data_IF_723892442672
#
_entry.id   IF_723892442672
#
_cell.length_a   1.000
_cell.length_b   1.000
_cell.length_c   1.000
_cell.angle_alpha   90.00
_cell.angle_beta   90.00
_cell.angle_gamma   90.00
#
_symmetry.space_group_name_H-M   'P 1'
#
loop_
_entity.id
_entity.type
_entity.pdbx_description
1 polymer ?
#
# COMPACT_ATOMS: atom_id res chain seq x y z
N UNK A 1 22.43 2.78 9.70
CA UNK A 1 23.27 2.60 8.54
C UNK A 1 21.99 2.01 7.88
N UNK A 2 21.66 2.67 6.62
CA UNK A 2 20.93 2.30 5.43
C UNK A 2 21.57 0.43 4.83
N UNK A 3 21.41 -0.31 5.67
CA UNK A 3 21.37 -1.71 4.73
C UNK A 3 20.39 -1.86 3.20
N UNK A 4 20.12 -1.21 2.61
CA UNK A 4 19.87 -1.63 1.90
C UNK A 4 20.86 -2.72 0.84
N UNK A 5 19.92 -3.75 0.45
CA UNK A 5 20.55 -5.03 -0.15
C UNK A 5 20.97 -4.56 -1.66
N UNK A 6 21.80 -4.51 -2.35
CA UNK A 6 22.29 -4.49 -3.88
C UNK A 6 20.97 -5.29 -4.53
N UNK A 7 20.46 -4.93 -5.81
CA UNK A 7 19.36 -5.19 -6.45
C UNK A 7 19.67 -6.85 -6.75
N UNK A 8 21.04 -7.07 -7.30
CA UNK A 8 21.36 -7.91 -7.27
C UNK A 8 21.30 -9.58 -6.57
N UNK A 9 21.62 -9.00 -5.25
CA UNK A 9 21.12 -9.79 -4.16
C UNK A 9 19.83 -10.18 -3.96
N UNK A 10 18.82 -8.99 -4.08
CA UNK A 10 17.46 -9.77 -3.70
C UNK A 10 17.02 -10.57 -4.78
N UNK A 11 17.76 -10.05 -5.69
CA UNK A 11 17.03 -10.77 -7.06
C UNK A 11 17.03 -12.72 -6.65
N UNK A 12 18.65 -12.88 -5.52
CA UNK A 12 18.66 -13.97 -5.42
C UNK A 12 18.42 -14.55 -4.20
N UNK A 13 17.95 -13.52 -3.67
CA UNK A 13 16.94 -13.74 -1.86
C UNK A 13 15.47 -14.36 -2.73
N UNK A 14 15.27 -13.49 -2.99
CA UNK A 14 13.58 -13.41 -3.84
C UNK A 14 13.58 -15.24 -4.33
N UNK A 15 14.68 -15.29 -4.99
CA UNK A 15 14.28 -16.96 -5.85
C UNK A 15 14.90 -18.26 -5.09
N UNK A 16 15.64 -17.50 -3.77
CA UNK A 16 15.72 -18.66 -2.95
C UNK A 16 14.82 -18.69 -2.01
N UNK A 17 13.93 -17.36 -1.40
CA UNK A 17 12.59 -17.83 -0.89
C UNK A 17 11.60 -18.34 -1.81
N UNK A 18 11.78 -18.14 -3.00
CA UNK A 18 10.78 -18.75 -4.30
C UNK A 18 10.90 -20.34 -3.39
N UNK A 19 12.24 -21.01 -3.59
CA UNK A 19 12.26 -22.41 -3.41
C UNK A 19 12.22 -22.75 -2.23
N UNK A 20 13.41 -22.25 -1.05
CA UNK A 20 13.19 -22.63 0.59
C UNK A 20 11.33 -22.47 0.86
N UNK A 21 11.37 -21.20 0.96
CA UNK A 21 9.62 -20.46 1.52
C UNK A 21 10.60 -20.56 2.61
N UNK A 22 9.89 -21.31 3.56
CA UNK A 22 9.96 -21.32 5.25
C UNK A 22 10.67 -22.35 6.04
N UNK A 23 11.09 -23.22 4.84
CA UNK A 23 11.91 -24.49 5.23
C UNK A 23 13.80 -24.15 5.34
N UNK A 24 14.26 -24.69 6.75
CA UNK A 24 15.50 -24.75 6.31
C UNK A 24 15.97 -25.43 5.57
N UNK A 25 17.79 -24.67 5.33
CA UNK A 25 18.53 -25.17 4.18
C UNK A 25 19.94 -25.26 4.29
N UNK A 26 20.61 -26.02 3.64
CA UNK A 26 22.65 -26.14 3.81
C UNK A 26 23.10 -25.17 2.99
N UNK A 27 24.19 -25.12 3.27
CA UNK A 27 25.18 -24.66 2.18
C UNK A 27 24.71 -24.94 1.06
N UNK A 28 25.22 -26.40 0.93
CA UNK A 28 25.42 -26.98 -0.48
C UNK A 28 23.69 -26.74 -1.48
N UNK A 29 22.93 -27.20 -0.74
CA UNK A 29 21.63 -26.79 -1.26
C UNK A 29 21.55 -25.59 -2.21
N UNK A 30 21.99 -24.49 -1.27
CA UNK A 30 21.66 -22.97 -1.51
C UNK A 30 22.99 -22.90 -3.04
N UNK A 31 23.73 -23.51 -2.96
CA UNK A 31 25.30 -23.21 -3.89
C UNK A 31 24.55 -24.26 -5.40
N UNK A 32 23.87 -25.70 -5.55
CA UNK A 32 23.34 -26.29 -6.46
C UNK A 32 22.05 -25.31 -6.84
N UNK A 33 21.25 -24.56 -5.99
CA UNK A 33 19.84 -24.02 -6.72
C UNK A 33 20.60 -23.04 -7.54
N UNK A 34 21.63 -21.73 -7.17
CA UNK A 34 21.59 -20.83 -6.79
C UNK A 34 23.01 -20.85 -8.72
N UNK A 35 23.65 -21.88 -8.57
CA UNK A 35 24.64 -22.31 -9.58
C UNK A 35 23.64 -23.27 -10.69
N UNK A 36 22.57 -23.80 -10.43
CA UNK A 36 21.62 -23.64 -11.78
C UNK A 36 20.67 -22.72 -12.29
N UNK A 37 20.25 -22.15 -11.54
CA UNK A 37 19.75 -20.88 -11.91
C UNK A 37 20.08 -19.69 -12.30
N UNK A 38 21.35 -19.42 -11.67
CA UNK A 38 21.97 -17.54 -12.04
C UNK A 38 23.53 -17.94 -12.52
N UNK A 39 23.99 -19.32 -12.83
CA UNK A 39 25.43 -19.52 -12.86
C UNK A 39 26.31 -19.10 -11.94
N UNK A 40 25.58 -18.81 -10.54
CA UNK A 40 26.63 -18.51 -9.93
C UNK A 40 27.58 -19.19 -8.92
N UNK A 41 28.83 -19.21 -8.74
CA UNK A 41 30.30 -19.81 -8.02
C UNK A 41 29.79 -19.52 -6.78
N UNK A 42 30.27 -20.75 -5.89
CA UNK A 42 30.27 -20.83 -4.82
C UNK A 42 30.74 -19.67 -3.73
N UNK A 43 31.92 -19.40 -4.21
CA UNK A 43 32.47 -17.88 -3.67
C UNK A 43 31.16 -16.78 -3.65
N UNK A 44 30.40 -16.46 -4.49
CA UNK A 44 29.41 -15.73 -5.34
C UNK A 44 28.30 -16.14 -4.03
N UNK A 45 28.16 -16.99 -3.75
CA UNK A 45 26.95 -18.11 -3.12
C UNK A 45 27.03 -17.41 -1.47
N UNK A 46 28.60 -17.73 -1.31
CA UNK A 46 28.95 -17.15 0.42
C UNK A 46 28.65 -15.98 0.63
N UNK A 47 28.77 -14.92 -0.87
CA UNK A 47 28.84 -13.34 -0.20
C UNK A 47 27.41 -13.17 -0.55
N UNK A 48 26.47 -13.98 -1.28
CA UNK A 48 25.06 -13.24 -1.05
C UNK A 48 24.66 -13.78 0.72
N UNK A 49 24.67 -15.16 0.58
CA UNK A 49 24.53 -15.36 2.23
C UNK A 49 24.79 -14.41 3.14
N UNK A 50 26.06 -14.08 3.10
CA UNK A 50 26.66 -13.23 4.12
C UNK A 50 26.19 -12.10 4.20
N UNK A 51 26.24 -11.24 2.99
CA UNK A 51 25.33 -10.40 3.04
C UNK A 51 23.71 -10.26 2.96
N UNK A 52 22.79 -11.12 2.99
CA UNK A 52 21.66 -11.26 3.38
C UNK A 52 21.61 -11.61 5.06
N UNK A 53 22.83 -12.07 5.88
CA UNK A 53 22.84 -11.92 7.07
C UNK A 53 23.23 -10.75 7.77
N UNK A 54 24.24 -10.26 7.31
CA UNK A 54 23.89 -8.63 7.73
C UNK A 54 23.45 -7.85 7.95
N UNK A 55 21.92 -8.00 6.54
CA UNK A 55 20.97 -7.33 6.41
C UNK A 55 19.74 -7.82 6.82
N UNK A 56 20.12 -8.99 8.28
CA UNK A 56 19.04 -9.68 8.89
C UNK A 56 18.05 -10.09 8.08
N UNK A 57 18.40 -10.67 6.23
CA UNK A 57 17.13 -11.50 6.07
C UNK A 57 17.35 -12.65 5.85
N UNK A 58 18.69 -13.52 6.86
CA UNK A 58 18.69 -14.89 7.15
C UNK A 58 18.82 -15.11 8.49
N UNK A 59 18.18 -16.14 8.92
CA UNK A 59 18.63 -16.60 10.56
C UNK A 59 19.44 -17.88 10.01
N UNK A 60 20.61 -17.95 10.95
CA UNK A 60 21.75 -18.75 10.50
C UNK A 60 21.59 -19.57 12.31
N UNK A 61 21.67 -20.97 12.03
CA UNK A 61 21.66 -22.23 13.23
C UNK A 61 22.59 -23.39 13.12
N UNK A 62 23.15 -24.36 13.89
CA UNK A 62 23.44 -25.39 13.51
C UNK A 62 22.68 -26.64 13.94
N UNK A 63 22.89 -27.65 12.70
CA UNK A 63 22.60 -28.91 13.31
C UNK A 63 23.05 -29.18 14.40
N UNK A 64 21.68 -30.31 15.25
CA UNK A 64 22.20 -30.90 16.38
C UNK A 64 22.95 -32.24 16.43
N UNK A 65 23.08 -32.41 15.41
CA UNK A 65 23.71 -34.33 14.88
C UNK A 65 24.84 -33.82 14.38
N UNK A 66 25.47 -32.37 13.77
CA UNK A 66 26.34 -32.26 13.09
C UNK A 66 26.92 -30.64 13.56
N UNK A 67 28.00 -30.65 14.81
CA UNK A 67 28.03 -28.84 14.81
C UNK A 67 28.65 -28.53 13.97
N UNK A 68 29.33 -29.09 12.76
CA UNK A 68 29.95 -28.25 11.90
C UNK A 68 28.77 -27.81 10.72
N UNK A 69 28.15 -27.96 10.57
CA UNK A 69 26.98 -27.90 9.55
C UNK A 69 25.93 -26.64 9.59
N UNK A 70 26.31 -25.83 8.98
CA UNK A 70 25.21 -24.26 9.07
C UNK A 70 23.99 -24.61 8.46
N UNK A 71 23.02 -24.47 9.27
CA UNK A 71 21.86 -24.05 8.79
C UNK A 71 21.27 -23.29 8.57
N UNK A 72 20.50 -22.62 7.37
CA UNK A 72 19.83 -21.37 7.22
C UNK A 72 18.51 -21.56 6.87
N UNK A 73 17.85 -20.67 7.04
CA UNK A 73 16.39 -19.92 6.88
C UNK A 73 16.40 -18.69 6.64
N UNK A 74 15.68 -18.68 5.60
CA UNK A 74 15.45 -17.27 5.47
C UNK A 74 14.43 -16.34 5.98
N UNK A 75 14.31 -15.36 6.38
CA UNK A 75 12.99 -14.60 7.53
C UNK A 75 12.28 -14.42 5.55
N UNK A 76 10.74 -14.43 6.46
CA UNK A 76 9.75 -14.21 5.56
C UNK A 76 9.66 -12.63 5.69
N UNK A 77 9.34 -11.94 4.95
CA UNK A 77 9.69 -10.50 4.90
C UNK A 77 8.58 -9.82 5.58
N UNK A 78 7.55 -10.09 6.05
CA UNK A 78 6.56 -10.44 6.93
C UNK A 78 7.52 -9.54 8.53
N UNK A 79 8.27 -10.32 8.73
CA UNK A 79 9.57 -10.32 10.13
C UNK A 79 10.34 -9.23 9.77
N UNK A 80 10.88 -8.29 8.77
CA UNK A 80 11.17 -6.85 8.95
C UNK A 80 10.74 -5.92 8.81
N UNK A 81 10.60 -5.70 10.32
CA UNK A 81 10.40 -4.51 11.19
C UNK A 81 9.78 -3.47 10.24
N UNK A 82 8.68 -3.22 10.19
CA UNK A 82 7.47 -2.70 10.10
C UNK A 82 8.23 -1.35 10.88
N UNK A 83 9.03 -0.48 9.98
CA UNK A 83 8.80 0.81 10.31
C UNK A 83 7.74 2.12 10.13
N UNK A 84 7.28 2.51 11.59
CA UNK A 84 6.23 2.81 11.43
C UNK A 84 6.85 4.64 10.68
N UNK A 85 5.43 4.69 9.64
CA UNK A 85 5.73 6.16 8.90
C UNK A 85 5.14 6.88 10.04
N UNK A 86 6.08 7.77 10.78
CA UNK A 86 5.57 8.87 11.22
C UNK A 86 5.66 10.36 10.74
N UNK A 87 6.11 10.51 9.57
CA UNK A 87 6.05 11.48 8.64
C UNK A 87 6.13 11.87 7.52
N UNK A 88 5.25 12.53 6.90
CA UNK A 88 4.44 12.85 6.19
C UNK A 88 6.33 12.88 4.88
N UNK A 89 7.17 13.32 5.18
CA UNK A 89 8.42 12.94 4.32
C UNK A 89 8.69 11.59 3.95
N UNK A 90 8.57 10.61 4.89
CA UNK A 90 9.06 9.51 4.89
C UNK A 90 7.93 9.15 3.15
N UNK A 91 6.87 9.28 3.81
CA UNK A 91 5.52 8.64 3.02
C UNK A 91 5.84 9.13 1.09
N UNK A 92 5.88 10.55 0.88
CA UNK A 92 7.07 11.30 -0.29
C UNK A 92 8.00 10.13 -0.68
N UNK A 93 8.61 9.66 0.45
CA UNK A 93 9.87 9.17 -0.26
C UNK A 93 9.75 8.01 -0.67
N UNK A 94 8.49 7.29 0.16
CA UNK A 94 8.27 5.88 -0.45
C UNK A 94 7.99 6.15 -2.19
N UNK A 95 6.65 7.22 -1.94
CA UNK A 95 6.09 7.46 -3.43
C UNK A 95 7.11 8.23 -4.44
N UNK A 96 8.08 8.75 -4.02
CA UNK A 96 8.79 8.79 -5.04
C UNK A 96 9.94 7.55 -5.47
N UNK A 97 9.77 6.70 -4.61
CA UNK A 97 10.67 5.33 -4.83
C UNK A 97 9.57 4.71 -6.05
N UNK A 98 8.18 4.76 -5.73
CA UNK A 98 7.49 4.01 -6.14
C UNK A 98 7.04 4.64 -7.88
N UNK A 99 7.35 5.40 -7.94
CA UNK A 99 7.05 6.39 -9.53
C UNK A 99 8.14 6.39 -9.93
N UNK A 100 9.40 5.93 -9.67
CA UNK A 100 10.75 5.50 -9.95
C UNK A 100 10.83 4.05 -10.37
N UNK A 101 9.92 2.80 -10.26
CA UNK A 101 9.44 2.08 -10.47
C UNK A 101 9.05 1.95 -11.31
N UNK A 102 7.65 2.82 -11.07
CA UNK A 102 6.77 2.39 -12.87
C UNK A 102 7.09 3.79 -13.93
N UNK A 103 7.72 4.57 -13.68
CA UNK A 103 8.42 5.26 -14.93
C UNK A 103 7.61 5.87 -15.55
N UNK A 104 7.15 5.67 -16.70
CA UNK A 104 6.38 5.61 -18.08
C UNK A 104 5.70 4.47 -18.65
N UNK A 105 5.83 3.48 -17.86
CA UNK A 105 5.77 1.79 -17.89
C UNK A 105 4.22 1.87 -17.62
N UNK A 106 4.06 2.09 -16.74
CA UNK A 106 2.71 1.95 -16.08
C UNK A 106 1.98 2.87 -15.34
N UNK A 107 0.54 3.27 -15.22
CA UNK A 107 -0.24 4.33 -15.45
C UNK A 107 0.47 4.58 -13.76
N UNK A 108 0.54 6.02 -13.20
CA UNK A 108 0.41 6.23 -11.76
C UNK A 108 -0.76 5.86 -10.88
N UNK A 109 -1.87 5.71 -11.48
CA UNK A 109 -3.14 5.70 -10.93
C UNK A 109 -2.97 4.27 -10.14
N UNK A 110 -2.49 3.75 -10.43
CA UNK A 110 -1.50 2.24 -9.57
C UNK A 110 -1.02 2.28 -8.37
N UNK A 111 -0.05 3.24 -8.40
CA UNK A 111 0.48 4.04 -7.05
C UNK A 111 -0.32 4.62 -6.11
N UNK A 112 -1.22 4.98 -6.43
CA UNK A 112 -2.54 5.41 -5.91
C UNK A 112 -3.29 4.64 -5.10
N UNK A 113 -3.91 3.80 -6.50
CA UNK A 113 -4.84 2.54 -5.70
C UNK A 113 -3.69 1.54 -4.31
N UNK A 114 -2.56 0.81 -4.66
CA UNK A 114 -1.80 0.95 -3.82
C UNK A 114 -1.54 1.44 -2.10
N UNK A 115 -1.45 2.82 -2.43
CA UNK A 115 -1.23 3.56 -1.57
C UNK A 115 -2.77 3.70 -0.78
N UNK A 116 -4.14 3.89 -1.05
CA UNK A 116 -4.95 3.30 -0.26
C UNK A 116 -5.54 2.21 -0.23
N UNK A 117 -5.41 1.10 -0.99
CA UNK A 117 -5.44 -0.35 -0.69
C UNK A 117 -4.51 -0.85 0.98
N UNK A 118 -3.74 -0.56 0.67
CA UNK A 118 -2.58 -0.34 2.13
C UNK A 118 -3.00 0.46 3.23
N UNK A 119 -3.80 1.87 3.06
CA UNK A 119 -3.90 2.47 4.21
C UNK A 119 -5.52 1.50 4.63
N UNK A 120 -6.37 1.81 3.98
CA UNK A 120 -7.67 1.00 3.85
C UNK A 120 -7.18 -0.81 5.03
N UNK A 121 -6.26 -1.48 4.32
CA UNK A 121 -6.00 -2.89 4.79
C UNK A 121 -5.25 -2.90 6.43
N UNK A 122 -4.44 -1.41 6.80
CA UNK A 122 -3.73 -1.38 7.88
C UNK A 122 -4.70 -0.98 9.00
N UNK A 123 -5.52 0.19 8.87
CA UNK A 123 -6.46 0.85 9.40
C UNK A 123 -7.41 0.00 10.25
N UNK A 124 -8.17 -0.25 9.01
CA UNK A 124 -9.35 -2.31 9.30
C UNK A 124 -8.23 -2.81 10.37
N UNK A 125 -7.38 -3.47 10.06
CA UNK A 125 -6.65 -4.31 11.37
C UNK A 125 -5.83 -3.25 12.63
N UNK A 126 -5.77 -2.55 13.01
CA UNK A 126 -6.13 -1.42 13.97
C UNK A 126 -7.23 -1.49 14.67
N UNK A 127 -8.49 -1.12 13.90
CA UNK A 127 -9.37 -0.85 14.65
C UNK A 127 -10.15 -2.34 15.26
N UNK A 128 -9.94 -3.19 14.31
CA UNK A 128 -10.62 -4.47 14.88
C UNK A 128 -9.48 -5.24 16.09
N UNK A 129 -8.41 -4.84 15.94
CA UNK A 129 -7.24 -5.31 17.34
C UNK A 129 -7.78 -4.57 18.57
N UNK A 130 -7.98 -2.57 18.00
CA UNK A 130 -8.54 -2.08 19.13
C UNK A 130 -10.08 -2.42 19.75
N UNK A 131 -10.84 -3.07 18.68
CA UNK A 131 -11.97 -3.06 19.04
C UNK A 131 -12.28 -4.41 20.13
N UNK A 132 -11.36 -5.39 19.69
CA UNK A 132 -11.29 -6.79 20.29
C UNK A 132 -10.70 -6.48 21.77
N UNK A 133 -9.80 -6.24 21.96
CA UNK A 133 -9.23 -5.33 23.09
C UNK A 133 -9.95 -5.28 24.10
N UNK A 134 -10.67 -4.11 23.31
CA UNK A 134 -11.73 -3.09 24.47
C UNK A 134 -12.70 -4.41 24.91
N UNK A 135 -13.43 -5.28 23.69
CA UNK A 135 -14.38 -6.25 24.26
C UNK A 135 -13.99 -7.51 25.38
N UNK A 136 -12.83 -7.61 25.21
CA UNK A 136 -11.84 -8.94 25.97
C UNK A 136 -11.55 -8.46 27.61
N UNK A 137 -11.56 -6.50 27.27
CA UNK A 137 -11.21 -6.02 28.55
C UNK A 137 -12.56 -5.89 29.67
N UNK A 138 -13.75 -5.82 28.50
CA UNK A 138 -14.94 -6.15 29.22
C UNK A 138 -15.67 -7.39 29.72
N UNK A 139 -14.55 -8.23 29.55
CA UNK A 139 -14.79 -9.89 29.88
C UNK A 139 -15.57 -10.58 29.13
N UNK A 140 -15.67 -10.12 27.99
CA UNK A 140 -16.22 -11.01 26.64
C UNK A 140 -15.12 -12.32 26.34
N UNK A 141 -15.37 -13.18 25.73
CA UNK A 141 -14.30 -14.47 25.57
C UNK A 141 -13.51 -13.97 24.29
N UNK A 142 -12.58 -14.45 24.11
CA UNK A 142 -11.71 -13.94 22.83
C UNK A 142 -13.18 -14.95 21.59
N UNK A 143 -12.89 -15.69 21.62
CA UNK A 143 -13.87 -16.53 20.51
C UNK A 143 -15.00 -15.05 19.91
N UNK A 144 -15.82 -14.84 20.73
CA UNK A 144 -17.03 -14.05 21.15
C UNK A 144 -16.32 -12.55 20.71
N UNK A 145 -15.55 -12.35 21.40
CA UNK A 145 -14.63 -10.75 20.83
C UNK A 145 -14.12 -10.80 19.83
N UNK A 146 -13.58 -11.26 19.01
CA UNK A 146 -13.04 -11.61 18.05
C UNK A 146 -13.77 -11.82 16.45
N UNK A 147 -15.42 -12.09 17.23
CA UNK A 147 -16.29 -12.19 15.76
C UNK A 147 -17.23 -11.03 15.71
N UNK A 148 -17.06 -10.49 17.03
CA UNK A 148 -17.70 -9.07 17.38
C UNK A 148 -17.36 -8.46 16.61
N UNK A 149 -15.83 -7.91 16.99
CA UNK A 149 -14.56 -6.83 16.58
C UNK A 149 -14.70 -6.63 14.58
N UNK A 150 -15.06 -8.32 14.69
CA UNK A 150 -15.31 -8.24 12.61
C UNK A 150 -16.23 -7.38 12.19
N UNK A 151 -17.51 -7.12 13.01
CA UNK A 151 -18.92 -6.67 12.30
C UNK A 151 -18.17 -5.47 11.69
N UNK A 152 -19.37 -5.29 10.65
CA UNK A 152 -18.87 -4.00 9.65
C UNK A 152 -19.56 -2.73 10.47
N UNK A 153 -20.15 -2.86 11.50
CA UNK A 153 -21.03 -1.54 12.44
C UNK A 153 -19.30 -0.74 12.86
N UNK A 154 -18.39 -1.85 12.87
CA UNK A 154 -16.81 -1.08 13.36
C UNK A 154 -16.30 -0.16 12.47
N UNK A 155 -16.63 -0.52 10.95
CA UNK A 155 -15.70 -0.82 9.98
C UNK A 155 -16.05 0.83 9.03
N UNK A 156 -15.16 1.09 8.21
CA UNK A 156 -15.59 2.12 7.21
C UNK A 156 -16.17 0.79 5.90
N UNK A 157 -14.76 -0.24 5.76
CA UNK A 157 -15.59 -1.32 4.61
C UNK A 157 -15.77 -2.52 5.47
N UNK A 158 -16.78 -3.53 4.69
CA UNK A 158 -16.46 -4.96 4.81
C UNK A 158 -15.19 -4.88 3.58
N UNK A 159 -14.41 -5.32 4.61
CA UNK A 159 -13.04 -6.32 4.41
C UNK A 159 -12.62 -7.49 4.81
N UNK A 160 -12.60 -8.61 4.00
CA UNK A 160 -12.60 -9.99 4.43
C UNK A 160 -10.91 -10.35 4.68
N UNK A 161 -10.40 -11.39 5.54
CA UNK A 161 -9.27 -11.83 5.90
C UNK A 161 -8.29 -11.66 4.74
N UNK A 162 -8.85 -12.61 3.59
CA UNK A 162 -8.72 -12.76 2.80
C UNK A 162 -8.31 -11.75 1.68
N UNK A 163 -8.54 -10.54 1.51
CA UNK A 163 -8.42 -9.35 1.37
C UNK A 163 -7.45 -8.62 2.09
N UNK A 164 -6.91 -8.65 3.36
CA UNK A 164 -5.82 -8.24 4.12
C UNK A 164 -4.54 -8.03 3.36
N UNK A 165 -3.88 -7.05 3.19
CA UNK A 165 -2.63 -6.51 2.29
C UNK A 165 -1.44 -7.62 3.12
N UNK A 166 -1.85 -8.11 4.01
CA UNK A 166 -0.71 -9.44 4.41
C UNK A 166 -0.93 -10.79 3.91
N UNK A 167 -2.09 -11.02 3.73
CA UNK A 167 -2.87 -12.35 2.98
C UNK A 167 -2.60 -11.73 1.77
N UNK A 168 -2.70 -11.08 1.20
CA UNK A 168 -2.48 -11.15 -0.64
C UNK A 168 -1.18 -11.54 -1.23
N UNK A 169 -0.23 -11.09 0.13
CA UNK A 169 1.07 -11.26 -0.13
C UNK A 169 1.86 -12.37 -0.03
N UNK A 170 0.84 -13.44 0.65
CA UNK A 170 1.59 -14.85 0.94
C UNK A 170 1.67 -15.40 -0.12
N UNK A 171 1.05 -15.25 -1.58
CA UNK A 171 2.01 -16.01 -2.87
C UNK A 171 1.74 -14.09 -3.85
N UNK A 172 3.12 -14.74 -3.82
CA UNK A 172 3.80 -13.19 -4.38
C UNK A 172 3.61 -13.69 -6.04
N UNK A 173 3.88 -14.82 -6.40
CA UNK A 173 3.29 -15.48 -8.11
C UNK A 173 2.07 -15.25 -8.45
N UNK A 174 1.07 -14.87 -7.71
CA UNK A 174 -0.52 -14.92 -7.62
C UNK A 174 -0.48 -13.72 -7.26
N UNK A 175 0.17 -12.49 -7.15
CA UNK A 175 0.07 -10.93 -6.54
C UNK A 175 -0.99 -10.09 -7.29
N UNK A 176 -1.03 -10.53 -8.53
CA UNK A 176 -2.54 -9.84 -9.63
C UNK A 176 -3.61 -10.25 -9.81
N UNK A 177 -3.70 -12.00 -9.62
CA UNK A 177 -4.95 -12.34 -9.61
C UNK A 177 -5.43 -12.24 -8.34
N UNK A 178 -4.88 -12.10 -6.99
CA UNK A 178 -5.00 -11.88 -5.93
C UNK A 178 -5.79 -10.53 -5.25
N UNK A 179 -4.75 -9.29 -6.32
CA UNK A 179 -5.32 -8.10 -5.87
C UNK A 179 -6.75 -8.18 -6.87
N UNK A 180 -6.70 -8.78 -7.98
CA UNK A 180 -8.13 -8.22 -9.07
C UNK A 180 -9.69 -9.23 -8.56
N UNK A 181 -8.91 -10.04 -7.57
CA UNK A 181 -10.11 -11.03 -7.01
C UNK A 181 -10.60 -10.11 -5.99
N UNK A 182 -9.38 -9.65 -5.25
CA UNK A 182 -9.73 -9.04 -3.77
C UNK A 182 -10.65 -7.50 -4.43
N UNK A 183 -10.50 -6.37 -5.40
CA UNK A 183 -11.01 -5.48 -5.68
C UNK A 183 -12.11 -6.29 -6.35
N UNK A 184 -12.52 -7.11 -7.13
CA UNK A 184 -14.11 -7.58 -7.36
C UNK A 184 -14.68 -7.91 -6.15
N UNK A 185 -13.92 -8.66 -5.15
CA UNK A 185 -14.70 -8.69 -3.54
C UNK A 185 -15.12 -7.88 -2.84
N UNK A 186 -14.31 -6.88 -2.72
CA UNK A 186 -14.46 -5.69 -1.95
C UNK A 186 -15.79 -4.22 -2.81
N UNK A 187 -15.43 -4.77 -3.57
CA UNK A 187 -16.66 -3.89 -4.75
C UNK A 187 -18.34 -4.30 -4.45
N UNK A 188 -18.16 -5.96 -5.05
CA UNK A 188 -19.69 -6.49 -4.11
C UNK A 188 -19.96 -6.19 -2.87
N UNK A 189 -18.94 -6.51 -1.88
CA UNK A 189 -19.49 -6.06 -0.17
C UNK A 189 -19.67 -5.06 0.10
N UNK A 190 -19.29 -3.92 -0.58
CA UNK A 190 -19.18 -2.60 -0.65
C UNK A 190 -19.84 -1.29 -1.72
N UNK A 191 -21.40 -2.27 -1.77
CA UNK A 191 -22.23 -1.27 -2.74
C UNK A 191 -22.31 0.11 -3.57
N UNK A 192 -22.02 0.85 -1.91
CA UNK A 192 -21.90 2.14 -2.20
C UNK A 192 -20.37 2.89 -2.21
N UNK A 193 -19.58 1.85 -2.48
CA UNK A 193 -18.27 2.29 -2.97
C UNK A 193 -18.15 1.79 -4.02
N UNK A 194 -18.43 0.97 -4.50
CA UNK A 194 -18.21 -0.50 -5.80
C UNK A 194 -17.43 0.60 -6.68
N UNK A 195 -17.69 1.87 -7.23
CA UNK A 195 -16.67 2.64 -8.27
C UNK A 195 -15.14 3.05 -7.56
N UNK A 196 -14.98 2.99 -6.56
CA UNK A 196 -13.68 2.78 -6.03
C UNK A 196 -13.37 1.67 -6.46
N UNK A 197 -13.64 0.41 -6.61
CA UNK A 197 -12.82 -0.94 -6.77
C UNK A 197 -13.19 -1.57 -8.39
N UNK A 198 -13.95 -1.07 -8.72
CA UNK A 198 -14.32 -1.72 -9.78
C UNK A 198 -13.46 -1.00 -11.36
N UNK A 199 -13.31 0.49 -10.99
CA UNK A 199 -12.63 1.22 -11.89
C UNK A 199 -10.65 0.57 -12.27
N UNK A 200 -10.43 -0.24 -11.85
CA UNK A 200 -9.43 -0.58 -11.64
C UNK A 200 -8.82 -1.94 -11.97
N UNK A 201 -8.45 -2.29 -13.49
CA UNK A 201 -8.28 -4.21 -13.31
C UNK A 201 -6.39 -3.97 -13.16
N UNK A 202 -6.06 -4.69 -12.11
CA UNK A 202 -5.13 -5.48 -11.77
C UNK A 202 -4.39 -6.45 -13.15
N UNK A 203 -5.30 -7.14 -13.88
CA UNK A 203 -4.69 -8.09 -14.84
C UNK A 203 -4.54 -7.47 -16.29
N UNK A 204 -5.16 -5.91 -16.17
CA UNK A 204 -4.68 -4.87 -17.32
C UNK A 204 -3.55 -4.48 -16.90
N UNK A 205 -2.87 -4.27 -15.98
CA UNK A 205 -1.54 -3.55 -15.00
C UNK A 205 -0.77 -4.72 -16.04
N UNK A 206 -0.86 -6.13 -15.52
CA UNK A 206 0.29 -6.91 -15.88
C UNK A 206 -0.32 -7.94 -16.70
N UNK A 207 -0.21 -6.96 -17.89
CA UNK A 207 -0.36 -7.64 -19.36
C UNK A 207 0.94 -7.77 -19.79
N UNK A 208 1.89 -7.58 -18.95
CA UNK A 208 3.32 -8.43 -19.44
C UNK A 208 3.86 -8.55 -18.07
N UNK A 209 4.92 -9.76 -18.14
CA UNK A 209 6.13 -10.11 -17.08
C UNK A 209 7.05 -8.99 -16.88
N UNK A 210 6.93 -7.68 -17.20
CA UNK A 210 7.68 -6.89 -16.80
C UNK A 210 6.57 -6.08 -15.99
N UNK A 211 5.64 -6.18 -15.87
CA UNK A 211 4.57 -5.26 -15.19
C UNK A 211 3.89 -5.70 -14.30
N UNK A 212 3.98 -7.34 -13.79
CA UNK A 212 3.72 -8.29 -12.97
C UNK A 212 5.28 -8.23 -12.28
N UNK A 213 6.34 -7.92 -12.34
CA UNK A 213 7.50 -7.77 -11.90
C UNK A 213 7.48 -6.34 -10.89
N UNK A 214 6.75 -5.27 -12.04
CA UNK A 214 6.92 -3.98 -10.80
C UNK A 214 6.00 -4.00 -10.15
N UNK A 215 4.55 -4.57 -10.07
CA UNK A 215 3.75 -4.63 -9.35
C UNK A 215 4.63 -5.88 -7.89
N UNK A 216 4.78 -6.52 -7.89
CA UNK A 216 5.73 -7.29 -6.20
C UNK A 216 6.70 -6.07 -6.33
N UNK A 217 7.46 -5.42 -6.77
CA UNK A 217 8.58 -4.46 -6.25
C UNK A 217 7.81 -3.55 -5.84
N UNK A 218 6.51 -2.94 -6.32
CA UNK A 218 5.68 -2.04 -5.63
C UNK A 218 5.05 -2.69 -4.46
N UNK A 219 4.57 -3.53 -3.98
CA UNK A 219 3.57 -4.18 -2.76
C UNK A 219 4.86 -4.41 -2.31
N UNK A 220 6.00 -5.15 -2.48
CA UNK A 220 7.26 -5.00 -1.40
C UNK A 220 7.60 -3.67 -1.07
N UNK A 221 7.79 -2.46 -1.69
CA UNK A 221 7.86 -1.04 -1.38
C UNK A 221 7.06 -0.75 0.22
N UNK A 222 5.76 -0.86 -0.55
CA UNK A 222 4.55 -0.57 0.20
C UNK A 222 5.07 -1.45 2.05
N UNK A 223 5.34 -2.36 1.62
CA UNK A 223 5.09 -2.99 2.49
C UNK A 223 6.30 -3.42 3.68
N UNK A 224 7.26 -2.22 3.24
CA UNK A 224 7.92 -1.61 4.45
C UNK A 224 7.79 -1.16 5.36
N UNK A 225 6.60 -0.57 5.33
CA UNK A 225 5.96 0.12 6.33
C UNK A 225 4.45 0.01 7.16
N UNK A 226 4.52 0.05 8.17
CA UNK A 226 3.15 0.10 8.58
C UNK A 226 2.04 1.48 8.07
N UNK A 227 0.99 1.30 8.20
CA UNK A 227 0.07 2.37 7.85
C UNK A 227 -1.30 2.65 8.68
N UNK A 228 -1.09 1.58 10.13
CA UNK A 228 -2.04 1.80 10.99
C UNK A 228 -2.13 3.49 11.85
N UNK A 229 -0.85 3.58 11.95
CA UNK A 229 -0.70 5.06 12.57
C UNK A 229 -0.61 6.22 11.67
N UNK A 230 -0.52 5.91 10.79
CA UNK A 230 -0.83 7.46 9.54
C UNK A 230 -2.02 7.93 9.67
N UNK A 231 -2.49 9.52 10.00
CA UNK A 231 -3.55 10.06 10.17
C UNK A 231 -3.80 10.26 8.60
N UNK A 232 -5.17 10.57 8.44
CA UNK A 232 -5.73 10.80 7.19
C UNK A 232 -5.25 11.95 5.93
N UNK A 233 -4.14 13.12 7.14
CA UNK A 233 -3.91 14.47 6.38
C UNK A 233 -2.81 14.24 5.78
N UNK A 234 -1.73 13.17 6.49
CA UNK A 234 -0.65 12.61 5.76
C UNK A 234 -0.90 11.76 4.76
N UNK A 235 -1.93 10.63 4.67
CA UNK A 235 -2.17 10.04 3.48
C UNK A 235 -2.84 10.96 2.65
N UNK A 236 -3.83 12.18 2.59
CA UNK A 236 -4.45 12.94 1.86
C UNK A 236 -3.21 13.81 1.00
N UNK A 237 -2.39 13.87 1.64
CA UNK A 237 -0.82 14.94 1.43
C UNK A 237 -0.38 14.04 0.15
N UNK A 238 -0.23 13.02 0.52
CA UNK A 238 0.93 12.14 -0.01
C UNK A 238 0.30 11.35 -1.46
N UNK A 239 -1.16 11.57 -1.41
CA UNK A 239 -2.29 11.27 -2.43
C UNK A 239 -2.15 12.41 -3.67
N UNK A 240 -2.29 14.05 -3.08
CA UNK A 240 -2.21 14.80 -3.94
C UNK A 240 -0.77 15.18 -4.27
N UNK A 241 0.68 14.79 -3.60
CA UNK A 241 1.62 14.84 -3.98
C UNK A 241 1.72 14.16 -5.04
N UNK A 242 1.33 12.70 -5.63
CA UNK A 242 1.42 12.01 -6.59
C UNK A 242 0.42 12.56 -7.60
N UNK A 243 -0.25 13.15 -7.21
CA UNK A 243 -1.27 13.87 -8.46
C UNK A 243 -1.06 15.10 -8.85
N UNK A 244 -0.05 15.85 -8.35
CA UNK A 244 0.87 16.80 -8.50
C UNK A 244 2.07 16.48 -9.48
N UNK A 245 2.96 15.08 -8.64
CA UNK A 245 4.04 15.22 -9.37
C UNK A 245 3.60 14.09 -10.90
N UNK A 246 2.47 13.93 -11.48
CA UNK A 246 2.12 13.84 -12.38
C UNK A 246 1.36 14.42 -13.71
N UNK A 247 1.05 15.01 -12.75
CA UNK A 247 0.16 16.09 -13.66
C UNK A 247 0.54 16.63 -14.88
N UNK A 248 1.82 17.21 -14.91
CA UNK A 248 2.67 17.56 -16.56
C UNK A 248 2.11 16.36 -17.73
N UNK A 249 2.64 15.20 -17.04
CA UNK A 249 2.14 13.89 -18.33
C UNK A 249 0.88 14.18 -18.51
N UNK A 250 -0.16 13.86 -17.40
CA UNK A 250 -1.33 14.19 -17.89
C UNK A 250 -1.74 15.47 -18.76
N UNK A 251 -1.49 16.58 -18.51
CA UNK A 251 -1.80 17.27 -19.17
C UNK A 251 -1.36 17.66 -20.81
N UNK A 252 -0.52 16.57 -21.32
CA UNK A 252 -0.51 16.80 -22.67
C UNK A 252 -1.34 15.86 -22.76
N UNK A 253 -2.30 14.71 -22.25
CA UNK A 253 -3.37 13.71 -22.46
C UNK A 253 -4.65 14.51 -22.19
N UNK A 254 -4.93 15.64 -22.03
CA UNK A 254 -6.04 16.56 -22.08
C UNK A 254 -6.59 16.94 -21.00
N UNK A 255 -6.19 16.26 -19.64
CA UNK A 255 -6.93 16.49 -17.91
C UNK A 255 -5.97 17.43 -17.60
N UNK A 256 -6.42 18.47 -17.41
CA UNK A 256 -6.09 19.82 -16.44
C UNK A 256 -6.49 19.76 -15.02
N UNK A 257 -4.75 19.58 -14.78
CA UNK A 257 -4.98 19.79 -13.05
C UNK A 257 -4.82 21.48 -12.44
N UNK A 258 -5.54 21.90 -11.92
CA UNK A 258 -5.73 23.05 -11.06
C UNK A 258 -4.44 23.39 -10.00
N UNK A 259 -3.76 23.89 -9.94
CA UNK A 259 -2.79 24.54 -8.81
C UNK A 259 -3.79 24.53 -7.48
N UNK A 260 -2.91 24.26 -6.25
CA UNK A 260 -3.62 24.62 -4.77
C UNK A 260 -3.42 25.87 -4.47
N UNK A 261 -2.32 26.41 -5.42
CA UNK A 261 -2.61 28.48 -4.71
C UNK A 261 -3.92 28.77 -5.80
N UNK A 262 -4.32 28.17 -7.06
CA UNK A 262 -5.48 28.69 -7.84
C UNK A 262 -6.89 28.42 -7.07
N UNK A 263 -6.81 26.99 -6.99
CA UNK A 263 -8.15 27.11 -5.80
C UNK A 263 -8.34 27.60 -4.84
N UNK A 264 -7.35 27.40 -3.81
CA UNK A 264 -7.09 28.30 -2.89
C UNK A 264 -8.04 29.89 -2.82
N UNK A 265 -7.67 30.55 -3.91
CA UNK A 265 -7.68 32.19 -4.37
C UNK A 265 -9.01 31.79 -4.67
N UNK A 266 -9.26 30.99 -5.76
CA UNK A 266 -10.96 30.84 -6.06
C UNK A 266 -11.53 30.59 -4.82
N UNK A 267 -11.46 29.72 -3.48
CA UNK A 267 -12.00 29.70 -2.38
C UNK A 267 -12.15 30.49 -1.59
N UNK A 268 -10.80 31.34 -1.02
CA UNK A 268 -10.88 32.38 -0.18
C UNK A 268 -11.58 33.71 -0.79
N UNK A 269 -12.17 34.12 -1.92
CA UNK A 269 -12.97 34.68 -2.72
C UNK A 269 -14.58 34.56 -2.17
N UNK A 270 -14.54 33.18 -2.71
CA UNK A 270 -16.10 32.78 -2.02
C UNK A 270 -16.45 32.92 -1.27
N UNK A 271 -15.37 32.58 -0.36
CA UNK A 271 -15.64 32.46 1.50
C UNK A 271 -16.82 31.69 1.90
N UNK A 272 -16.68 30.19 1.42
CA UNK A 272 -17.74 29.13 1.69
C UNK A 272 -17.94 29.48 3.50
N UNK A 273 -19.39 29.33 4.19
CA UNK A 273 -19.89 29.07 5.44
C UNK A 273 -20.42 27.71 5.41
N UNK A 274 -20.21 27.41 7.15
CA UNK A 274 -20.96 26.11 7.32
C UNK A 274 -22.14 26.51 7.03
N UNK A 275 -23.07 25.12 7.14
CA UNK A 275 -24.37 24.77 6.59
C UNK A 275 -24.88 24.83 5.48
N UNK A 276 -23.61 25.49 4.80
CA UNK A 276 -23.84 25.47 2.79
C UNK A 276 -23.53 24.52 2.36
N UNK A 277 -23.73 24.28 0.82
CA UNK A 277 -23.86 23.20 -0.63
C UNK A 277 -22.68 23.59 -1.31
N UNK A 278 -21.63 22.94 -1.64
CA UNK A 278 -20.81 23.37 -2.42
C UNK A 278 -21.14 22.71 -3.62
N UNK A 279 -20.75 23.40 -5.01
CA UNK A 279 -20.84 22.33 -5.91
C UNK A 279 -19.77 22.40 -6.85
N UNK A 280 -19.27 21.48 -7.80
CA UNK A 280 -18.14 21.76 -8.69
C UNK A 280 -18.72 20.85 -10.21
N UNK A 281 -19.37 21.10 -10.81
CA UNK A 281 -19.39 20.38 -12.08
C UNK A 281 -18.71 19.92 -12.77
N UNK A 282 -17.31 19.38 -12.57
CA UNK A 282 -16.28 19.23 -12.66
C UNK A 282 -15.28 18.93 -12.28
N UNK A 283 -14.84 18.18 -11.24
CA UNK A 283 -15.05 17.97 -9.77
C UNK A 283 -12.79 17.98 -10.00
N UNK A 284 -12.62 16.44 -11.39
CA UNK A 284 -11.54 16.03 -11.38
C UNK A 284 -11.32 15.06 -10.36
N UNK A 285 -10.16 15.51 -9.62
CA UNK A 285 -9.39 14.27 -8.25
C UNK A 285 -10.59 15.15 -7.31
N UNK A 286 -11.19 15.75 -7.26
CA UNK A 286 -12.28 16.61 -5.77
C UNK A 286 -11.59 17.51 -5.48
N UNK A 287 -10.18 18.16 -6.03
CA UNK A 287 -9.48 19.28 -5.54
C UNK A 287 -9.89 20.65 -5.21
N UNK A 288 -11.32 21.12 -5.90
CA UNK A 288 -11.69 22.41 -4.86
C UNK A 288 -12.59 22.41 -3.94
N UNK A 289 -13.37 21.12 -3.82
CA UNK A 289 -14.10 20.84 -2.81
C UNK A 289 -13.33 20.24 -1.33
N UNK A 290 -12.34 19.93 -1.59
CA UNK A 290 -11.21 19.16 -0.41
C UNK A 290 -10.44 20.71 -0.04
N UNK A 291 -10.28 21.95 -0.97
CA UNK A 291 -9.95 23.01 -0.27
C UNK A 291 -10.95 23.84 0.11
N UNK A 292 -12.06 24.04 -0.41
CA UNK A 292 -13.05 24.53 0.25
C UNK A 292 -13.37 24.18 1.38
N UNK A 293 -13.64 22.69 1.69
CA UNK A 293 -13.76 22.30 3.62
C UNK A 293 -12.21 22.33 3.95
N UNK A 294 -11.42 22.52 3.71
CA UNK A 294 -10.19 22.75 4.23
C UNK A 294 -10.78 24.15 4.73
N UNK A 295 -10.88 25.04 4.28
CA UNK A 295 -10.54 26.74 4.12
C UNK A 295 -11.85 26.57 5.35
N UNK A 296 -13.05 26.14 5.60
CA UNK A 296 -14.57 26.28 6.86
C UNK A 296 -13.75 25.44 8.19
N UNK A 297 -12.65 24.56 7.99
CA UNK A 297 -12.65 23.67 8.74
C UNK A 297 -11.03 24.54 9.41
N UNK A 298 -9.98 25.37 8.46
CA UNK A 298 -9.00 26.34 8.93
C UNK A 298 -9.81 27.53 9.91
N UNK A 299 -11.07 28.03 9.28
CA UNK A 299 -11.63 29.24 9.74
C UNK A 299 -12.90 29.11 10.86
N UNK A 300 -13.55 28.09 10.62
CA UNK A 300 -14.83 27.93 12.02
C UNK A 300 -14.61 26.57 12.49
N UNK A 301 -13.85 25.81 12.49
CA UNK A 301 -13.31 24.51 13.48
C UNK A 301 -13.68 23.48 12.47
N UNK A 302 -13.24 22.07 12.67
CA UNK A 302 -13.92 20.58 12.27
C UNK A 302 -15.57 20.29 12.46
N UNK A 303 -15.85 20.64 13.42
CA UNK A 303 -17.19 20.36 13.91
C UNK A 303 -18.09 21.38 12.83
N UNK A 304 -17.75 22.38 12.71
CA UNK A 304 -18.90 23.45 11.42
C UNK A 304 -18.21 23.12 9.95
N UNK A 305 -17.10 22.82 9.48
CA UNK A 305 -16.44 21.64 8.56
C UNK A 305 -17.69 20.91 8.14
N UNK A 306 -17.71 19.72 8.85
CA UNK A 306 -18.17 18.77 8.90
C UNK A 306 -20.10 19.09 8.05
N UNK A 307 -20.82 20.17 8.89
CA UNK A 307 -21.48 20.40 8.44
C UNK A 307 -21.90 20.53 6.76
N UNK A 308 -21.09 21.11 5.96
CA UNK A 308 -20.94 21.70 4.35
C UNK A 308 -21.43 20.48 3.34
N UNK A 309 -21.95 20.77 2.74
CA UNK A 309 -22.98 19.38 1.80
C UNK A 309 -22.28 19.93 0.16
N UNK A 310 -21.26 18.69 -0.23
CA UNK A 310 -20.39 18.87 -0.75
C UNK A 310 -20.81 17.91 -1.97
N UNK A 311 -21.04 18.46 -2.76
CA UNK A 311 -21.72 17.67 -4.23
C UNK A 311 -20.72 18.45 -5.61
N UNK A 312 -20.36 17.01 -6.21
CA UNK A 312 -20.26 17.50 -7.83
C UNK A 312 -20.03 16.16 -8.87
N UNK A 313 -19.69 16.70 -10.27
CA UNK A 313 -19.95 15.71 -11.21
C UNK A 313 -18.67 15.38 -11.95
N UNK A 314 -18.32 14.58 -11.99
CA UNK A 314 -17.12 14.04 -13.49
C UNK A 314 -17.41 12.74 -14.36
N UNK A 315 -17.14 13.37 -15.37
CA UNK A 315 -17.60 12.57 -16.60
C UNK A 315 -16.26 11.50 -17.00
N UNK A 316 -15.27 11.49 -16.32
CA UNK A 316 -14.50 10.33 -16.41
C UNK A 316 -14.74 9.51 -15.28
N UNK A 317 -15.00 8.04 -15.02
CA UNK A 317 -15.24 7.37 -14.19
C UNK A 317 -14.14 6.78 -13.39
N UNK A 318 -13.15 7.05 -13.74
CA UNK A 318 -11.71 6.68 -13.07
C UNK A 318 -11.40 7.72 -12.06
N UNK A 319 -11.44 8.67 -13.16
CA UNK A 319 -11.20 10.24 -12.15
C UNK A 319 -11.83 10.77 -11.05
N UNK A 320 -13.40 9.82 -11.14
CA UNK A 320 -14.41 10.37 -10.16
C UNK A 320 -13.84 8.91 -9.31
N UNK A 321 -13.34 8.16 -9.37
CA UNK A 321 -13.29 7.08 -8.64
C UNK A 321 -11.98 7.61 -7.45
N UNK A 322 -10.68 8.03 -8.26
CA UNK A 322 -10.06 8.61 -7.39
C UNK A 322 -10.30 9.51 -6.39
N UNK A 323 -11.61 10.37 -6.80
CA UNK A 323 -11.52 11.97 -6.15
C UNK A 323 -12.50 11.42 -5.01
N UNK A 324 -13.22 10.21 -4.91
CA UNK A 324 -14.11 9.41 -3.94
C UNK A 324 -12.90 8.37 -2.81
#
# INVERSE_FOLDING_TARGET
MNNSLPRWIKKRYLSLLENFENRDFTYEEACAYLKEKFNDSENQVQNILSELKKAEYLYTSRKQEDKREKIYRLKPILELKSNNIDSKEQLINLLKQAADLIRTRVDYTFILLLLFYKAISDRWTKEFEEIKNKLVKKGWKDAEAVKEAASKTYHTFDFPKECHWDNLRKEPHKISEKFSYAMKRLAELNPQHQDIFSQFDFHQFVSSQENAIILNQLVELFSKFSFKEISLDILGDAYEWILRYFAPSKAKEGEVYTPREVIRLMVEILDPKPQKSIYDPGFGSGGMLIVAYNYVKEKYGKEKADTLFLYGQEINPKTKALAK
#
